data_IF_763774319466
#
_entry.id   IF_763774319466
#
_cell.length_a   1.000
_cell.length_b   1.000
_cell.length_c   1.000
_cell.angle_alpha   90.00
_cell.angle_beta   90.00
_cell.angle_gamma   90.00
#
_symmetry.space_group_name_H-M   'P 1'
#
loop_
_entity.id
_entity.type
_entity.pdbx_description
1 polymer ?
#
# COMPACT_ATOMS: atom_id res chain seq x y z
N UNK A 1 2.32 -8.14 4.38
CA UNK A 1 2.11 -8.38 6.09
C UNK A 1 3.50 -8.34 6.38
N UNK A 2 3.64 -8.29 7.48
CA UNK A 2 5.41 -8.11 8.26
C UNK A 2 4.96 -8.97 9.57
N UNK A 3 5.38 -10.07 9.88
CA UNK A 3 5.41 -10.40 11.63
C UNK A 3 6.86 -10.46 11.96
N UNK A 4 6.84 -10.71 13.19
CA UNK A 4 7.80 -9.78 14.07
C UNK A 4 8.34 -8.29 13.98
N UNK A 5 7.18 -7.90 14.60
CA UNK A 5 7.24 -6.00 14.65
C UNK A 5 8.39 -5.81 15.02
N UNK A 6 8.97 -4.48 15.03
CA UNK A 6 9.64 -4.06 16.09
C UNK A 6 9.03 -2.75 17.11
N UNK A 7 7.94 -2.79 16.96
CA UNK A 7 6.75 -2.00 17.95
C UNK A 7 6.56 -3.03 18.98
N UNK A 8 7.13 -2.08 20.14
CA UNK A 8 7.28 -3.18 21.34
C UNK A 8 6.07 -3.56 21.91
N UNK A 9 5.21 -3.37 22.00
CA UNK A 9 3.68 -3.43 21.58
C UNK A 9 2.92 -4.75 21.10
N UNK A 10 3.19 -4.62 19.20
CA UNK A 10 2.56 -5.45 18.71
C UNK A 10 3.65 -6.45 17.90
N UNK A 11 2.77 -7.84 17.57
CA UNK A 11 3.74 -8.61 16.98
C UNK A 11 3.66 -8.63 15.72
N UNK A 12 2.67 -8.37 14.88
CA UNK A 12 2.73 -7.64 13.54
C UNK A 12 2.24 -6.78 12.57
N UNK A 13 2.49 -6.31 11.59
CA UNK A 13 2.00 -4.96 11.04
C UNK A 13 1.29 -5.49 9.65
N UNK A 14 0.06 -4.80 9.92
CA UNK A 14 -0.89 -4.91 8.50
C UNK A 14 -0.85 -3.61 8.01
N UNK A 15 -0.72 -3.75 6.49
CA UNK A 15 -1.92 -2.84 5.88
C UNK A 15 -2.97 -3.03 5.29
N UNK A 16 -4.02 -2.68 5.83
CA UNK A 16 -5.48 -3.63 5.16
C UNK A 16 -5.78 -3.08 4.18
N UNK A 17 -5.73 -1.63 3.72
CA UNK A 17 -6.10 -0.95 2.48
C UNK A 17 -4.75 -0.39 1.58
N UNK A 18 -5.28 -0.66 0.06
CA UNK A 18 -4.82 -0.43 -0.94
C UNK A 18 -5.54 0.58 -1.66
N UNK A 19 -5.34 1.69 -2.49
CA UNK A 19 -6.05 2.17 -3.16
C UNK A 19 -6.72 3.17 -2.95
N UNK A 20 -7.23 4.77 -3.59
CA UNK A 20 -8.40 5.43 -3.17
C UNK A 20 -8.85 6.32 -4.49
N UNK A 21 -10.38 6.38 -4.22
CA UNK A 21 -10.73 7.09 -5.48
C UNK A 21 -10.28 8.55 -5.43
N UNK A 22 -9.83 9.58 -6.36
CA UNK A 22 -9.03 10.48 -6.63
C UNK A 22 -10.30 11.14 -6.59
N UNK A 23 -10.29 12.56 -5.05
CA UNK A 23 -11.91 13.71 -4.95
C UNK A 23 -11.19 14.86 -5.43
N UNK A 24 -9.68 15.36 -5.41
CA UNK A 24 -9.23 16.44 -5.84
C UNK A 24 -8.46 16.34 -6.41
N UNK A 25 -7.74 18.06 -7.06
CA UNK A 25 -6.08 18.27 -7.49
C UNK A 25 -5.24 17.73 -6.10
N UNK A 26 -5.87 17.54 -4.88
CA UNK A 26 -4.71 17.42 -4.15
C UNK A 26 -3.85 15.92 -4.31
N UNK A 27 -4.42 14.76 -4.74
CA UNK A 27 -4.33 13.41 -5.09
C UNK A 27 -3.07 13.42 -5.89
N UNK A 28 -2.54 14.46 -6.51
CA UNK A 28 -1.76 14.55 -7.74
C UNK A 28 -0.17 13.76 -7.19
N UNK A 29 -0.16 14.08 -5.78
CA UNK A 29 1.29 13.56 -5.47
C UNK A 29 0.97 12.63 -4.59
N UNK A 30 0.39 11.46 -4.37
CA UNK A 30 0.01 10.74 -3.32
C UNK A 30 1.07 9.85 -3.29
N UNK A 31 1.60 9.88 -2.31
CA UNK A 31 2.65 8.68 -2.08
C UNK A 31 2.17 7.53 -2.13
N UNK A 32 1.30 7.38 -1.39
CA UNK A 32 0.44 5.69 -1.34
C UNK A 32 0.04 4.99 -3.12
N UNK A 33 -0.11 5.69 -4.05
CA UNK A 33 -0.09 5.67 -5.64
C UNK A 33 1.35 5.33 -5.59
N UNK A 34 2.17 6.18 -5.87
CA UNK A 34 3.79 5.75 -6.26
C UNK A 34 4.36 4.51 -5.56
N UNK A 35 4.03 4.02 -4.40
CA UNK A 35 4.29 3.10 -3.87
C UNK A 35 3.73 2.33 -4.47
N UNK A 36 2.48 2.00 -4.61
CA UNK A 36 1.94 0.75 -4.52
C UNK A 36 2.02 0.66 -6.25
N UNK A 37 1.76 1.57 -6.86
CA UNK A 37 2.99 1.11 -8.40
C UNK A 37 3.96 0.43 -9.00
N UNK A 38 5.07 1.19 -7.91
CA UNK A 38 6.32 0.37 -8.29
C UNK A 38 6.18 -1.29 -8.44
N UNK A 39 4.89 -2.14 -7.57
CA UNK A 39 5.00 -3.20 -7.38
C UNK A 39 4.02 -3.99 -8.32
N UNK A 40 3.34 -3.24 -9.15
CA UNK A 40 2.22 -3.85 -10.50
C UNK A 40 2.77 -4.60 -11.07
N UNK A 41 2.23 -5.50 -11.41
CA UNK A 41 2.48 -7.02 -12.38
C UNK A 41 3.18 -7.84 -11.96
N UNK A 42 3.73 -7.74 -10.49
CA UNK A 42 4.41 -8.73 -9.59
C UNK A 42 3.46 -9.91 -9.00
N UNK A 43 3.61 -11.11 -9.91
CA UNK A 43 3.28 -12.25 -9.15
C UNK A 43 3.50 -12.35 -7.36
N UNK A 44 2.35 -12.53 -6.82
CA UNK A 44 2.26 -12.81 -5.30
C UNK A 44 2.95 -11.85 -4.47
N UNK A 45 3.21 -10.59 -5.20
CA UNK A 45 3.04 -8.90 -4.28
C UNK A 45 2.42 -8.93 -3.89
N UNK A 46 1.70 -8.14 -1.99
CA UNK A 46 0.33 -7.62 -2.01
C UNK A 46 -0.07 -6.15 -2.43
N UNK A 47 0.58 -5.68 -3.37
CA UNK A 47 0.62 -4.70 -4.04
C UNK A 47 0.72 -4.91 -5.52
N UNK A 48 0.65 -6.35 -6.20
CA UNK A 48 0.44 -6.42 -7.29
C UNK A 48 -0.48 -5.74 -8.43
N UNK A 49 -1.67 -5.70 -7.84
CA UNK A 49 -2.62 -4.83 -8.53
C UNK A 49 -2.43 -3.45 -8.84
N UNK A 50 -1.10 -2.73 -8.12
CA UNK A 50 -1.01 -1.56 -8.54
C UNK A 50 -2.29 -0.67 -7.30
N UNK A 51 -2.50 0.70 -7.51
CA UNK A 51 -3.32 1.47 -6.52
C UNK A 51 -4.75 1.30 -6.98
N UNK A 52 -5.31 0.13 -7.93
CA UNK A 52 -6.37 0.12 -8.34
C UNK A 52 -7.50 -0.42 -6.92
N UNK A 53 -8.56 -0.13 -7.00
CA UNK A 53 -9.56 -0.36 -5.75
C UNK A 53 -10.23 -1.79 -6.66
#
# INVERSE_FOLDING_TARGET
MSDGSSIEWTDATWNPVRGCSKISPGCKHCYAETFAERWRGLPDHPYGQGFDL
#
